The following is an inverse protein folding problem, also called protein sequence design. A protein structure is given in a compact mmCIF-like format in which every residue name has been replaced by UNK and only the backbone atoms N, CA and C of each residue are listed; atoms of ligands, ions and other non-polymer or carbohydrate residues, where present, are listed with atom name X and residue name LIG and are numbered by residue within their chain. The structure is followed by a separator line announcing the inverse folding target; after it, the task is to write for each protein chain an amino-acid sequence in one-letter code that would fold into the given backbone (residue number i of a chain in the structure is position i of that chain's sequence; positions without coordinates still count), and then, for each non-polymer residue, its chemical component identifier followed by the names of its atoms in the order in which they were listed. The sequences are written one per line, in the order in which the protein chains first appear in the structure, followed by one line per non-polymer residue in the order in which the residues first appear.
data_IF_667165871736
#
_entry.id   IF_667165871736
#
_cell.length_a   1.000
_cell.length_b   1.000
_cell.length_c   1.000
_cell.angle_alpha   90.00
_cell.angle_beta   90.00
_cell.angle_gamma   90.00
#
_symmetry.space_group_name_H-M   'P 1'
#
loop_
_entity.id
_entity.type
_entity.pdbx_description
1 polymer ?
#
# COMPACT_ATOMS: atom_id res chain seq x y z
N UNK A 1 12.85 19.71 25.08
CA UNK A 1 11.40 18.84 24.91
C UNK A 1 11.89 17.86 23.54
N UNK A 2 12.98 17.64 23.01
CA UNK A 2 12.63 16.58 21.50
C UNK A 2 13.83 15.10 22.23
N UNK A 3 14.23 15.16 23.28
CA UNK A 3 14.80 14.06 23.60
C UNK A 3 14.36 13.02 24.73
N UNK A 4 13.04 12.94 24.73
CA UNK A 4 12.73 12.18 25.38
C UNK A 4 10.86 11.48 25.15
N UNK A 5 10.77 12.38 23.75
CA UNK A 5 9.39 11.75 22.96
C UNK A 5 10.28 10.75 21.65
N UNK A 6 9.83 9.61 21.88
CA UNK A 6 10.21 9.15 20.65
C UNK A 6 9.63 9.32 19.09
N UNK A 7 10.12 10.10 18.70
CA UNK A 7 9.39 10.70 16.92
C UNK A 7 9.23 9.87 16.31
N UNK A 8 7.99 9.24 16.14
CA UNK A 8 7.22 8.48 14.48
C UNK A 8 7.34 8.99 13.30
N UNK A 9 7.63 8.31 12.19
CA UNK A 9 7.33 8.73 10.92
C UNK A 9 5.78 7.95 10.88
N UNK A 10 4.96 8.77 10.07
CA UNK A 10 3.58 8.42 10.00
C UNK A 10 3.35 8.64 8.53
N UNK A 11 2.70 7.19 7.64
CA UNK A 11 2.58 7.38 6.47
C UNK A 11 0.79 7.10 6.52
N UNK A 12 0.32 7.65 4.88
CA UNK A 12 -1.03 7.66 4.41
C UNK A 12 -1.26 6.16 4.10
N UNK A 13 -2.44 5.73 4.55
CA UNK A 13 -3.08 4.36 4.72
C UNK A 13 -4.42 4.50 3.63
N UNK A 14 -4.53 3.64 3.00
CA UNK A 14 -5.57 3.76 1.42
C UNK A 14 -6.69 2.39 2.06
N UNK A 15 -7.88 2.69 1.92
CA UNK A 15 -8.39 1.49 1.86
C UNK A 15 -9.06 1.50 0.65
N UNK A 16 -8.47 0.45 0.12
CA UNK A 16 -8.68 -0.31 -1.24
C UNK A 16 -9.23 -1.20 -1.78
N UNK A 17 -10.24 -0.76 -2.31
CA UNK A 17 -11.32 -2.36 -3.06
C UNK A 17 -11.06 -2.68 -4.24
N UNK A 18 -10.81 -4.21 -4.71
CA UNK A 18 -10.12 -4.70 -5.65
C UNK A 18 -11.49 -5.67 -6.23
N UNK A 19 -11.69 -5.44 -7.33
CA UNK A 19 -12.74 -5.86 -8.35
C UNK A 19 -12.11 -6.67 -9.09
N UNK A 20 -12.33 -8.10 -9.23
CA UNK A 20 -11.93 -9.17 -10.18
C UNK A 20 -12.82 -10.44 -10.30
N UNK A 21 -12.56 -10.93 -11.89
CA UNK A 21 -13.23 -12.23 -11.63
C UNK A 21 -12.39 -13.03 -10.68
N UNK A 22 -13.09 -14.10 -10.37
CA UNK A 22 -12.90 -15.34 -9.04
C UNK A 22 -11.17 -16.01 -9.72
N UNK A 23 -11.54 -16.27 -10.63
CA UNK A 23 -10.36 -17.15 -11.23
C UNK A 23 -8.57 -16.32 -11.24
N UNK A 24 -9.25 -14.73 -10.99
CA UNK A 24 -7.73 -14.47 -10.58
C UNK A 24 -7.70 -13.72 -9.23
N UNK A 25 -8.39 -14.59 -8.09
CA UNK A 25 -8.36 -14.09 -6.89
C UNK A 25 -7.17 -14.21 -5.86
N UNK A 26 -6.29 -15.41 -6.30
CA UNK A 26 -5.28 -15.19 -5.68
C UNK A 26 -4.30 -14.60 -6.13
N UNK A 27 -4.04 -14.32 -7.06
CA UNK A 27 -3.25 -13.28 -7.63
C UNK A 27 -3.45 -12.05 -7.18
N UNK A 28 -4.56 -11.69 -6.97
CA UNK A 28 -5.20 -10.02 -6.95
C UNK A 28 -4.57 -10.22 -5.45
N UNK A 29 -5.11 -11.35 -4.52
CA UNK A 29 -4.51 -11.15 -3.10
C UNK A 29 -3.48 -11.09 -2.52
N UNK A 30 -2.25 -12.21 -3.80
CA UNK A 30 -1.00 -12.34 -3.86
C UNK A 30 -0.32 -10.67 -3.97
N UNK A 31 -0.60 -10.13 -4.96
CA UNK A 31 -0.35 -8.83 -5.69
C UNK A 31 -0.57 -7.79 -4.09
N UNK A 32 -2.12 -7.59 -3.78
CA UNK A 32 -1.76 -7.30 -2.29
C UNK A 32 -0.89 -7.22 -1.01
N UNK A 33 -0.43 -8.43 -1.21
CA UNK A 33 0.06 -9.07 -0.27
C UNK A 33 2.04 -8.23 -0.08
N UNK A 34 2.32 -8.05 -1.92
CA UNK A 34 3.72 -7.35 -1.41
C UNK A 34 3.27 -6.37 -1.55
N UNK A 35 2.53 -5.57 -1.66
CA UNK A 35 2.13 -4.54 -1.21
C UNK A 35 2.32 -3.61 -0.18
N UNK A 36 2.06 -5.03 0.71
CA UNK A 36 2.50 -4.33 2.28
C UNK A 36 0.88 -4.48 2.61
N UNK A 37 -0.34 -4.79 1.80
CA UNK A 37 -1.80 -4.62 2.20
C UNK A 37 -2.05 -5.34 3.40
N UNK A 38 -2.99 -5.68 4.27
CA UNK A 38 -3.65 -5.93 5.18
C UNK A 38 -4.83 -6.18 4.77
N UNK A 39 -5.25 -7.44 4.16
CA UNK A 39 -6.93 -8.04 3.72
C UNK A 39 -7.74 -7.43 4.98
N UNK A 40 -9.26 -6.70 4.89
CA UNK A 40 -9.98 -6.82 5.57
C UNK A 40 -11.16 -7.59 5.75
N UNK A 41 -11.58 -7.65 4.04
CA UNK A 41 -12.48 -8.34 3.68
C UNK A 41 -12.28 -9.42 2.53
N UNK A 42 -13.06 -10.47 2.32
CA UNK A 42 -12.60 -10.65 1.27
C UNK A 42 -14.25 -11.81 0.73
N UNK A 43 -14.90 -11.00 -0.23
CA UNK A 43 -16.69 -11.46 -0.33
C UNK A 43 -16.21 -11.95 -2.00
N UNK A 44 -17.22 -13.22 -2.27
CA UNK A 44 -17.03 -13.58 -3.62
C UNK A 44 -18.55 -13.41 -3.81
N UNK A 45 -19.15 -12.89 -4.57
CA UNK A 45 -20.21 -12.37 -5.74
C UNK A 45 -20.68 -12.95 -6.79
N UNK A 46 -21.49 -14.32 -7.09
CA UNK A 46 -21.22 -14.91 -8.16
C UNK A 46 -19.83 -15.42 -8.95
N UNK A 47 -19.48 -14.64 -9.82
CA UNK A 47 -18.05 -15.04 -10.72
C UNK A 47 -17.35 -13.69 -10.42
N UNK A 48 -17.57 -12.72 -9.58
CA UNK A 48 -16.73 -11.75 -9.20
C UNK A 48 -16.16 -11.85 -7.36
N UNK A 49 -14.91 -11.35 -7.29
CA UNK A 49 -14.57 -11.61 -6.08
C UNK A 49 -13.97 -10.09 -5.88
N UNK A 50 -14.53 -9.51 -4.43
CA UNK A 50 -14.69 -8.09 -4.23
C UNK A 50 -13.26 -8.46 -2.69
N UNK A 51 -12.23 -7.71 -3.00
CA UNK A 51 -11.35 -7.83 -1.54
C UNK A 51 -10.98 -6.20 -1.06
N UNK A 52 -11.51 -6.32 0.11
CA UNK A 52 -11.07 -4.94 0.77
C UNK A 52 -9.47 -5.03 1.56
N UNK A 53 -8.93 -4.34 1.52
CA UNK A 53 -7.60 -4.21 1.97
C UNK A 53 -7.09 -3.05 2.74
N UNK A 54 -6.49 -2.36 3.67
CA UNK A 54 -5.62 -1.35 3.59
C UNK A 54 -3.97 -1.51 3.85
N UNK A 55 -3.75 -0.75 2.59
CA UNK A 55 -2.61 -0.30 1.75
C UNK A 55 -1.93 0.92 1.96
N UNK A 56 -0.21 0.82 2.41
CA UNK A 56 0.56 2.14 2.81
C UNK A 56 0.21 2.80 0.64
N UNK A 57 -0.11 4.08 0.79
CA UNK A 57 -0.45 4.81 -0.34
C UNK A 57 1.40 4.82 -1.44
N UNK A 58 2.40 4.89 -0.37
CA UNK A 58 3.60 4.84 -0.87
C UNK A 58 3.64 3.43 -2.03
N UNK A 59 3.25 2.45 -1.67
CA UNK A 59 3.33 0.65 -2.06
C UNK A 59 2.40 1.07 -3.22
N UNK A 60 1.72 1.75 -3.46
CA UNK A 60 0.17 1.43 -4.53
C UNK A 60 0.83 2.22 -5.92
N UNK A 61 1.84 2.83 -5.75
CA UNK A 61 2.40 3.05 -7.32
C UNK A 61 2.43 1.75 -8.39
N UNK A 62 2.44 2.42 -9.65
CA UNK A 62 2.61 1.37 -10.58
C UNK A 62 1.18 -0.03 -10.21
N UNK A 63 0.12 -0.25 -9.56
CA UNK A 63 -0.49 -1.17 -8.94
C UNK A 63 -1.32 -1.20 -10.05
N UNK A 64 -2.26 -0.40 -10.40
CA UNK A 64 -3.57 -0.27 -11.67
C UNK A 64 -2.53 -0.78 -12.85
N UNK A 65 -1.07 -0.95 -13.17
CA UNK A 65 -0.52 -1.50 -14.73
C UNK A 65 -0.29 -3.23 -13.92
N UNK A 66 0.01 -3.24 -12.81
CA UNK A 66 -0.03 -4.84 -12.25
C UNK A 66 -0.99 -5.33 -12.18
N UNK A 67 -2.00 -5.06 -11.63
CA UNK A 67 -3.44 -5.17 -11.21
C UNK A 67 -3.90 -5.56 -13.08
N UNK A 68 -3.90 -4.64 -14.28
CA UNK A 68 -4.31 -5.14 -15.44
C UNK A 68 -3.46 -6.18 -15.76
N UNK A 69 -2.07 -6.20 -15.46
CA UNK A 69 -1.74 -8.24 -16.27
C UNK A 69 -1.73 -9.09 -15.60
N UNK A 70 -2.33 -8.99 -14.45
CA UNK A 70 -2.53 -10.50 -13.48
C UNK A 70 -3.78 -11.03 -13.74
N UNK A 71 -4.81 -9.89 -14.15
CA UNK A 71 -6.22 -10.24 -14.42
C UNK A 71 -6.67 -10.21 -16.11
N UNK A 72 -5.63 -10.40 -16.59
CA UNK A 72 -5.68 -9.59 -18.33
C UNK A 72 -6.29 -8.52 -18.56
N UNK A 73 -6.67 -7.50 -17.36
CA UNK A 73 -7.16 -6.57 -18.01
C UNK A 73 -8.87 -6.31 -17.65
N UNK A 74 -8.78 -7.39 -16.74
CA UNK A 74 -10.60 -7.56 -16.07
C UNK A 74 -10.60 -7.03 -14.78
N UNK A 75 -9.23 -6.92 -14.09
CA UNK A 75 -9.65 -6.04 -12.67
C UNK A 75 -9.55 -4.36 -12.65
N UNK A 76 -10.08 -3.98 -12.04
CA UNK A 76 -10.32 -2.62 -11.37
C UNK A 76 -10.37 -2.44 -10.14
N UNK A 77 -9.75 -1.64 -9.28
CA UNK A 77 -9.81 -0.90 -8.03
C UNK A 77 -9.92 0.72 -7.44
N UNK A 78 -10.41 0.76 -6.27
CA UNK A 78 -10.82 2.31 -6.00
C UNK A 78 -10.21 2.00 -4.85
N UNK A 79 -9.81 3.34 -4.57
CA UNK A 79 -9.14 3.79 -3.21
C UNK A 79 -9.90 4.67 -2.55
N UNK A 80 -9.79 4.93 -1.20
CA UNK A 80 -10.08 5.87 -0.53
C UNK A 80 -9.08 6.39 0.73
N UNK A 81 -9.08 7.61 1.17
CA UNK A 81 -8.24 7.90 1.83
C UNK A 81 -8.74 6.95 3.67
N UNK A 82 -8.19 6.11 4.41
CA UNK A 82 -8.60 5.77 5.70
C UNK A 82 -7.72 6.66 6.94
N UNK A 83 -6.48 6.86 6.94
CA UNK A 83 -6.05 6.98 8.02
C UNK A 83 -4.16 7.37 8.01
N UNK A 84 -3.50 8.10 8.89
CA UNK A 84 -2.24 7.77 8.97
C UNK A 84 -1.88 6.89 9.99
N UNK A 85 -0.55 6.23 9.43
CA UNK A 85 -0.17 4.61 10.49
C UNK A 85 1.28 5.13 10.85
N UNK A 86 1.72 4.56 11.77
CA UNK A 86 3.30 4.50 11.86
C UNK A 86 4.01 3.68 10.67
N UNK A 87 4.79 4.31 9.95
CA UNK A 87 5.93 3.81 9.36
C UNK A 87 6.20 2.03 10.08
N UNK A 88 6.54 1.12 9.39
CA UNK A 88 7.44 0.05 9.90
C UNK A 88 9.04 0.59 10.03
N UNK A 89 9.47 0.00 11.04
CA UNK A 89 11.26 0.47 11.79
C UNK A 89 11.95 0.86 10.25
N UNK A 90 11.89 -0.48 9.48
CA UNK A 90 12.84 -0.57 8.62
C UNK A 90 12.81 0.55 7.51
N UNK A 91 11.66 1.07 7.28
CA UNK A 91 10.69 2.13 6.00
C UNK A 91 11.39 3.71 6.86
N UNK A 92 10.99 3.70 8.26
CA UNK A 92 11.57 5.06 9.14
C UNK A 92 13.30 5.13 9.22
N UNK A 93 14.18 4.16 9.56
CA UNK A 93 15.76 4.39 9.07
C UNK A 93 16.02 4.59 7.90
N UNK A 94 15.10 3.60 6.49
CA UNK A 94 15.77 4.27 5.48
C UNK A 94 14.90 5.72 5.05
N UNK A 95 13.89 6.36 5.52
CA UNK A 95 13.86 7.89 4.94
C UNK A 95 14.68 8.96 6.11
N UNK A 96 14.54 8.46 7.15
CA UNK A 96 15.60 9.42 7.88
C UNK A 96 17.06 9.51 7.27
N UNK A 97 17.57 7.94 6.46
CA UNK A 97 18.62 8.35 6.03
C UNK A 97 18.59 9.28 4.75
N UNK A 98 17.85 8.69 4.00
CA UNK A 98 17.35 9.45 2.64
C UNK A 98 17.58 10.87 3.03
N UNK A 99 16.83 11.51 4.04
CA UNK A 99 16.50 12.86 4.17
C UNK A 99 18.24 13.39 4.82
N UNK A 100 18.80 12.55 5.67
CA UNK A 100 20.10 13.51 6.16
C UNK A 100 20.90 13.43 4.71
N UNK A 101 21.30 12.69 3.55
CA UNK A 101 21.97 12.87 2.49
C UNK A 101 21.31 13.54 1.36
N UNK A 102 19.97 13.95 1.76
CA UNK A 102 19.49 15.49 0.80
C UNK A 102 19.79 16.63 1.07
N UNK A 103 20.35 16.63 2.35
CA UNK A 103 20.34 17.93 3.48
C UNK A 103 21.74 18.09 3.35
N UNK A 104 23.18 16.97 3.60
CA UNK A 104 23.97 17.10 3.56
C UNK A 104 24.45 17.36 1.94
N UNK A 105 23.99 17.50 0.82
CA UNK A 105 24.00 17.39 -0.68
C UNK A 105 23.33 19.39 -1.12
N UNK A 106 22.17 19.51 -0.38
CA UNK A 106 21.93 20.97 -0.55
C UNK A 106 22.76 21.60 0.23
N UNK A 107 24.22 21.49 1.16
CA UNK A 107 24.37 22.59 1.72
C UNK A 107 25.56 22.98 0.97
N UNK A 108 26.17 22.43 -0.82
CA UNK A 108 26.80 23.18 -1.56
C UNK A 108 26.35 24.04 -2.62
#
# INVERSE_FOLDING_TARGET
ANMECQPRILEPVMKCEVRAPTEYQGDVIGGLNRKKGVINDNVQELDEAVIEALVPLNNMFGYSTELRSITQGKGEFTMEYSNHAIVSMDVQQELTKSYEKKRSSGNK
#
